data_IF_013945062683
#
_entry.id   IF_013945062683
#
_cell.length_a   1.000
_cell.length_b   1.000
_cell.length_c   1.000
_cell.angle_alpha   90.00
_cell.angle_beta   90.00
_cell.angle_gamma   90.00
#
_symmetry.space_group_name_H-M   'P 1'
#
loop_
_entity.id
_entity.type
_entity.pdbx_description
1 polymer ?
#
# COMPACT_ATOMS: atom_id res chain seq x y z
N UNK A 1 4.79 15.22 3.23
CA UNK A 1 5.49 13.55 3.71
C UNK A 1 5.07 12.97 2.28
N UNK A 2 6.40 12.44 1.78
CA UNK A 2 5.58 11.72 0.43
C UNK A 2 5.18 10.32 0.26
N UNK A 3 3.67 10.10 -0.14
CA UNK A 3 3.17 8.98 -0.15
C UNK A 3 3.17 8.52 -1.23
N UNK A 4 3.15 6.62 -0.46
CA UNK A 4 3.29 5.76 -2.32
C UNK A 4 2.03 4.66 -1.46
N UNK A 5 1.11 4.05 -2.63
CA UNK A 5 0.21 3.30 -2.19
C UNK A 5 1.06 1.68 -3.51
N UNK A 6 1.07 0.66 -2.29
CA UNK A 6 1.76 -0.78 -2.78
C UNK A 6 0.18 -1.34 -2.72
N UNK A 7 -0.51 -1.48 -4.23
CA UNK A 7 -1.25 -2.57 -4.89
C UNK A 7 -0.24 -3.93 -4.40
N UNK A 8 -0.68 -5.27 -3.91
CA UNK A 8 0.12 -6.31 -4.17
C UNK A 8 -1.02 -7.20 -4.08
N UNK A 9 -0.95 -8.81 -4.17
CA UNK A 9 -1.90 -9.47 -4.46
C UNK A 9 -1.68 -10.15 -3.07
N UNK A 10 -2.99 -10.81 -2.58
CA UNK A 10 -2.68 -12.01 -1.36
C UNK A 10 -2.33 -12.71 -1.04
N UNK A 11 -1.50 -13.46 -2.15
CA UNK A 11 -0.33 -14.55 -2.18
C UNK A 11 0.44 -14.48 -0.98
N UNK A 12 0.76 -15.81 -0.55
CA UNK A 12 1.64 -15.88 1.04
C UNK A 12 2.79 -15.51 0.54
N UNK A 13 3.44 -15.69 -0.03
CA UNK A 13 4.81 -14.78 -1.03
C UNK A 13 5.12 -13.62 -0.99
N UNK A 14 4.18 -12.95 -1.40
CA UNK A 14 4.53 -11.19 -1.47
C UNK A 14 4.99 -10.53 -0.12
N UNK A 15 4.76 -11.77 1.23
CA UNK A 15 4.26 -10.36 2.01
C UNK A 15 5.72 -10.02 2.28
N UNK A 16 6.35 -10.92 2.86
CA UNK A 16 8.12 -10.60 3.25
C UNK A 16 8.79 -9.58 2.38
N UNK A 17 8.19 -9.66 1.03
CA UNK A 17 8.95 -8.84 -0.22
C UNK A 17 8.28 -7.62 0.70
N UNK A 18 6.58 -7.70 0.24
CA UNK A 18 5.79 -6.14 0.59
C UNK A 18 6.59 -5.42 2.00
N UNK A 19 6.73 -6.82 3.20
CA UNK A 19 6.98 -5.85 4.58
C UNK A 19 8.78 -5.44 4.05
N UNK A 20 9.70 -6.13 3.29
CA UNK A 20 10.68 -5.36 3.02
C UNK A 20 10.91 -3.90 2.31
N UNK A 21 9.83 -3.53 1.44
CA UNK A 21 9.39 -2.92 0.46
C UNK A 21 8.71 -1.34 1.69
N UNK A 22 7.69 -1.93 2.41
CA UNK A 22 7.61 -0.79 3.28
C UNK A 22 8.22 -0.23 4.29
N UNK A 23 9.00 -1.20 4.76
CA UNK A 23 10.15 -0.69 6.20
C UNK A 23 11.30 0.27 5.15
N UNK A 24 12.12 -0.38 3.98
CA UNK A 24 12.82 0.61 3.07
C UNK A 24 11.97 2.20 2.48
N UNK A 25 11.14 2.06 2.24
CA UNK A 25 10.07 3.65 1.74
C UNK A 25 10.19 4.34 3.21
N UNK A 26 9.57 3.57 4.36
CA UNK A 26 9.37 4.32 5.51
C UNK A 26 10.95 5.13 6.11
N UNK A 27 12.10 4.19 6.22
CA UNK A 27 13.47 4.56 6.13
C UNK A 27 14.25 5.75 5.31
N UNK A 28 13.69 5.89 4.75
CA UNK A 28 13.77 7.05 3.25
C UNK A 28 13.00 8.25 3.38
N UNK A 29 12.09 7.99 4.27
CA UNK A 29 11.13 9.26 4.58
C UNK A 29 9.78 9.23 4.13
N UNK A 30 9.56 8.24 2.74
CA UNK A 30 8.51 7.87 2.14
C UNK A 30 6.85 7.15 3.05
N UNK A 31 5.68 7.63 3.24
CA UNK A 31 4.94 6.73 3.89
C UNK A 31 3.95 5.60 2.80
N UNK A 32 4.32 4.71 2.92
CA UNK A 32 3.83 3.55 2.36
C UNK A 32 2.66 3.09 2.88
N UNK A 33 1.26 3.15 2.29
CA UNK A 33 0.06 3.06 2.32
C UNK A 33 -0.26 1.58 1.49
N UNK A 34 -0.82 0.59 2.50
CA UNK A 34 -1.12 -0.50 1.93
C UNK A 34 -2.67 -0.80 2.07
N UNK A 35 -3.17 -1.80 1.17
CA UNK A 35 -4.64 -2.00 1.31
C UNK A 35 -4.87 -2.97 2.25
N UNK A 36 -4.50 -3.82 2.60
CA UNK A 36 -4.35 -4.67 3.59
C UNK A 36 -5.01 -3.78 5.35
N UNK A 37 -4.22 -3.14 5.27
CA UNK A 37 -3.95 -2.69 6.87
C UNK A 37 -5.39 -2.00 6.68
N UNK A 38 -5.55 -1.55 5.90
CA UNK A 38 -7.47 -0.82 5.93
C UNK A 38 -7.98 -1.92 6.18
N UNK A 39 -9.09 -2.51 7.08
CA UNK A 39 -9.71 -3.22 6.66
C UNK A 39 -11.34 -3.17 6.20
N UNK A 40 -10.85 -3.21 4.75
CA UNK A 40 -11.50 -2.84 3.52
C UNK A 40 -12.35 -4.11 3.30
N UNK A 41 -13.78 -4.08 3.81
CA UNK A 41 -14.20 -5.37 3.69
C UNK A 41 -14.30 -4.70 1.98
N UNK A 42 -14.54 -6.57 0.80
CA UNK A 42 -14.88 -6.27 -0.64
C UNK A 42 -15.58 -6.20 -1.20
N UNK A 43 -16.24 -4.72 -0.72
CA UNK A 43 -17.11 -4.44 -1.18
C UNK A 43 -17.11 -2.53 -1.43
N UNK A 44 -15.84 -2.52 -0.57
CA UNK A 44 -15.22 -1.29 -0.56
C UNK A 44 -14.23 -0.71 -1.83
N UNK A 45 -14.50 -0.90 -2.66
CA UNK A 45 -13.44 -0.39 -3.98
C UNK A 45 -13.51 1.18 -4.03
N UNK A 46 -14.27 1.50 -3.54
CA UNK A 46 -14.10 3.58 -3.57
C UNK A 46 -12.88 3.76 -2.31
N UNK A 47 -13.09 2.79 -1.29
CA UNK A 47 -11.98 3.18 -0.17
C UNK A 47 -10.45 2.96 -0.53
N UNK A 48 -10.09 2.13 -1.85
CA UNK A 48 -8.81 1.56 -2.64
C UNK A 48 -8.95 3.11 -3.12
N UNK A 49 -9.47 3.35 -4.21
CA UNK A 49 -10.08 4.58 -4.90
C UNK A 49 -8.98 5.67 -4.33
N UNK A 50 -9.50 6.29 -3.24
CA UNK A 50 -9.51 7.27 -2.74
C UNK A 50 -7.81 7.29 -2.35
N UNK A 51 -7.30 6.37 -1.63
CA UNK A 51 -5.80 6.31 -1.07
C UNK A 51 -4.71 6.05 -2.74
N UNK A 52 -5.30 5.49 -3.60
CA UNK A 52 -4.71 5.65 -4.82
C UNK A 52 -4.75 7.36 -5.13
N UNK A 53 -5.91 7.80 -5.30
CA UNK A 53 -5.87 9.75 -5.53
C UNK A 53 -5.25 10.73 -4.27
N UNK A 54 -4.93 10.00 -3.08
CA UNK A 54 -3.88 10.71 -1.97
C UNK A 54 -2.42 10.22 -2.13
N UNK A 55 -2.66 9.23 -2.93
CA UNK A 55 -0.66 8.82 -2.67
C UNK A 55 -0.33 10.05 -4.06
N UNK A 56 1.02 9.93 -4.18
CA UNK A 56 1.60 10.88 -5.08
C UNK A 56 2.34 9.55 -5.75
N UNK A 57 2.48 8.24 -5.75
CA UNK A 57 2.65 7.30 -6.51
C UNK A 57 1.87 6.35 -6.40
N UNK A 58 2.18 5.32 -7.38
CA UNK A 58 1.55 3.71 -7.04
C UNK A 58 2.80 2.44 -7.10
N UNK A 59 2.74 1.49 -6.48
CA UNK A 59 3.49 0.69 -7.14
C UNK A 59 2.45 -0.71 -7.21
N UNK A 60 2.75 -1.01 -7.56
CA UNK A 60 1.59 -2.99 -8.51
C UNK A 60 2.26 -4.13 -8.96
#
# INVERSE_FOLDING_TARGET
MYKVFISHSNHQDDWERIKNLEKWLSEIGIEPILARRIHIPDTATTKIESLIDESDAVIA
#
